data_IF_953095619407
#
_entry.id   IF_953095619407
#
_cell.length_a   1.000
_cell.length_b   1.000
_cell.length_c   1.000
_cell.angle_alpha   90.00
_cell.angle_beta   90.00
_cell.angle_gamma   90.00
#
_symmetry.space_group_name_H-M   'P 1'
#
loop_
_entity.id
_entity.type
_entity.pdbx_description
1 polymer ?
#
# COMPACT_ATOMS: atom_id res chain seq x y z
N UNK A 1 -7.21 9.96 1.44
CA UNK A 1 -5.90 8.91 1.94
C UNK A 1 -4.74 9.58 1.62
N UNK A 2 -3.56 8.47 2.19
CA UNK A 2 -2.28 8.61 2.61
C UNK A 2 -2.08 7.40 1.20
N UNK A 3 -0.42 8.05 0.81
CA UNK A 3 -0.19 6.87 -0.12
C UNK A 3 1.12 6.57 0.77
N UNK A 4 1.59 5.40 0.45
CA UNK A 4 2.70 4.66 0.79
C UNK A 4 3.92 4.66 -0.46
N UNK A 5 5.28 5.18 -0.15
CA UNK A 5 6.18 5.06 -0.57
C UNK A 5 7.36 4.13 -0.12
N UNK A 6 7.40 3.06 -0.80
CA UNK A 6 8.20 1.78 -0.15
C UNK A 6 8.98 1.03 -1.21
N UNK A 7 10.25 0.24 -1.02
CA UNK A 7 11.10 -0.41 -2.28
C UNK A 7 10.39 -1.69 -2.57
N UNK A 8 9.56 -1.93 -3.85
CA UNK A 8 9.25 -3.23 -4.33
C UNK A 8 10.48 -4.34 -4.52
N UNK A 9 10.60 -4.48 -3.71
CA UNK A 9 11.63 -6.26 -3.57
C UNK A 9 11.70 -7.28 -2.53
N UNK A 10 12.29 -8.40 -3.11
CA UNK A 10 12.32 -9.58 -2.16
C UNK A 10 11.64 -10.51 -3.35
N UNK A 11 12.33 -11.52 -3.24
CA UNK A 11 11.96 -12.92 -4.39
C UNK A 11 10.57 -13.38 -3.75
N UNK A 12 10.80 -13.74 -2.36
CA UNK A 12 9.69 -13.74 -1.15
C UNK A 12 8.29 -13.30 -1.08
N UNK A 13 6.88 -13.62 -0.97
CA UNK A 13 5.92 -13.25 -0.96
C UNK A 13 5.04 -13.48 0.37
N UNK A 14 4.28 -13.20 1.05
CA UNK A 14 3.42 -13.81 1.85
C UNK A 14 2.09 -13.06 1.66
N UNK A 15 0.97 -14.16 1.86
CA UNK A 15 -0.31 -13.81 1.83
C UNK A 15 -0.55 -12.47 2.92
N UNK A 16 -1.61 -11.94 2.62
CA UNK A 16 -2.60 -10.63 2.96
C UNK A 16 -3.87 -10.83 2.52
N UNK A 17 -4.50 -10.39 3.62
CA UNK A 17 -6.28 -10.41 2.96
C UNK A 17 -6.84 -9.34 3.10
N UNK A 18 -7.35 -8.86 2.31
CA UNK A 18 -8.08 -7.17 1.87
C UNK A 18 -9.47 -8.04 1.65
N UNK A 19 -10.66 -7.55 1.98
CA UNK A 19 -11.71 -7.98 1.96
C UNK A 19 -12.08 -9.27 1.52
N UNK A 20 -11.43 -10.42 2.21
CA UNK A 20 -11.78 -11.60 1.89
C UNK A 20 -10.72 -12.15 0.17
N UNK A 21 -9.92 -11.37 -0.28
CA UNK A 21 -9.27 -11.13 -1.36
C UNK A 21 -7.81 -11.82 -0.99
N UNK A 22 -7.34 -12.73 -1.23
CA UNK A 22 -5.87 -13.04 -1.25
C UNK A 22 -4.67 -12.09 -1.97
N UNK A 23 -4.17 -11.38 -1.62
CA UNK A 23 -2.62 -10.39 -2.28
C UNK A 23 -1.51 -10.78 -1.53
N UNK A 24 -0.60 -11.06 -2.80
CA UNK A 24 0.82 -11.40 -2.44
C UNK A 24 1.50 -10.63 -2.11
N UNK A 25 2.12 -10.19 -0.66
CA UNK A 25 2.87 -9.20 -0.75
C UNK A 25 3.97 -8.94 -0.01
N UNK A 26 5.39 -8.27 -0.24
CA UNK A 26 6.41 -8.38 -0.30
C UNK A 26 6.62 -8.49 1.22
N UNK A 27 7.51 -8.65 2.56
CA UNK A 27 7.84 -8.84 3.53
C UNK A 27 7.89 -7.51 4.07
N UNK A 28 8.35 -6.53 3.07
CA UNK A 28 8.96 -5.35 3.26
C UNK A 28 7.57 -4.43 3.42
N UNK A 29 6.67 -4.99 2.09
CA UNK A 29 5.23 -4.32 2.90
C UNK A 29 4.50 -4.56 3.82
N UNK A 30 4.52 -5.64 4.12
CA UNK A 30 3.58 -6.34 5.41
C UNK A 30 5.01 -5.51 6.99
N UNK A 31 5.98 -5.19 6.80
CA UNK A 31 6.66 -4.58 7.84
C UNK A 31 5.80 -2.83 8.05
N UNK A 32 5.72 -2.50 6.20
CA UNK A 32 5.38 -1.44 6.49
C UNK A 32 3.87 -1.13 6.99
N UNK A 33 2.94 -1.87 6.88
CA UNK A 33 1.74 -2.31 7.08
C UNK A 33 1.85 -2.27 8.33
N UNK A 34 2.23 -3.70 8.91
CA UNK A 34 2.65 -3.89 10.63
C UNK A 34 2.60 -2.35 11.52
N UNK A 35 3.44 -1.84 11.35
CA UNK A 35 4.34 -0.48 11.10
C UNK A 35 3.26 0.82 11.57
N UNK A 36 2.87 0.88 10.30
CA UNK A 36 1.59 2.17 10.33
C UNK A 36 0.14 1.75 10.72
N UNK A 37 0.09 0.23 11.45
CA UNK A 37 -0.99 -0.17 12.10
C UNK A 37 -1.21 0.46 13.19
N UNK A 38 -0.06 0.89 13.76
CA UNK A 38 0.27 1.28 15.24
C UNK A 38 -1.08 2.18 15.69
N UNK A 39 -1.54 1.63 16.89
CA UNK A 39 -3.34 2.47 17.46
C UNK A 39 -2.29 3.86 17.93
N UNK A 40 -3.23 5.20 17.62
CA UNK A 40 -2.94 5.88 18.66
C UNK A 40 -3.68 5.95 19.68
N UNK A 41 -3.14 5.45 21.05
CA UNK A 41 -4.06 5.45 22.39
C UNK A 41 -5.01 6.48 22.68
N UNK A 42 -4.80 7.89 22.04
CA UNK A 42 -5.69 8.86 21.91
C UNK A 42 -6.74 8.99 21.47
N UNK A 43 -6.78 7.96 20.12
CA UNK A 43 -7.68 7.96 19.07
C UNK A 43 -8.20 6.46 18.68
N UNK A 44 -8.61 5.64 19.45
CA UNK A 44 -9.13 4.63 19.47
C UNK A 44 -10.12 4.19 18.02
N UNK A 45 -10.57 4.99 17.85
CA UNK A 45 -11.40 4.61 16.40
C UNK A 45 -10.75 5.01 15.04
N UNK A 46 -9.46 5.64 14.89
CA UNK A 46 -8.76 6.53 13.83
C UNK A 46 -8.56 4.95 13.21
N UNK A 47 -9.33 4.84 11.71
CA UNK A 47 -9.03 4.82 11.05
C UNK A 47 -7.93 5.24 9.90
N UNK A 48 -7.42 4.76 9.07
CA UNK A 48 -5.89 5.16 8.26
C UNK A 48 -6.63 4.40 7.38
N UNK A 49 -7.18 5.48 5.56
CA UNK A 49 -7.14 4.79 4.39
C UNK A 49 -6.01 5.56 3.80
N UNK A 50 -5.43 4.56 3.40
CA UNK A 50 -3.60 4.06 2.52
C UNK A 50 -4.33 3.68 1.28
N UNK A 51 -3.17 4.34 0.38
CA UNK A 51 -3.36 3.56 -1.08
C UNK A 51 -1.91 2.94 -1.03
N UNK A 52 -1.72 1.89 -1.55
CA UNK A 52 -0.40 1.02 -1.76
C UNK A 52 -0.61 0.30 -2.81
N UNK A 53 0.23 0.83 -4.19
CA UNK A 53 -0.05 0.09 -5.29
C UNK A 53 -0.11 -1.24 -5.30
N UNK A 54 0.51 -2.04 -4.86
CA UNK A 54 0.43 -3.71 -4.63
C UNK A 54 -1.08 -4.25 -4.08
N UNK A 55 -1.66 -3.39 -3.38
CA UNK A 55 -3.28 -3.36 -2.77
C UNK A 55 -4.47 -2.86 -4.18
N UNK A 56 -4.02 -1.52 -4.32
CA UNK A 56 -4.50 -0.96 -5.40
C UNK A 56 -4.73 -1.02 -6.93
N UNK A 57 -3.67 -1.42 -7.06
CA UNK A 57 -3.76 -1.76 -8.57
C UNK A 57 -3.81 -3.43 -8.64
N UNK A 58 -4.46 -3.38 -9.75
CA UNK A 58 -4.97 -5.25 -10.25
C UNK A 58 -3.25 -5.59 -10.72
N UNK A 59 -2.10 -6.34 -10.50
CA UNK A 59 -1.02 -6.57 -10.33
C UNK A 59 -1.27 -7.45 -12.02
N UNK A 60 -2.17 -8.01 -12.00
CA UNK A 60 -2.26 -9.22 -13.19
C UNK A 60 -2.75 -8.63 -14.55
N UNK A 61 -3.51 -7.59 -14.59
CA UNK A 61 -4.15 -6.92 -15.50
C UNK A 61 -2.72 -5.81 -15.84
N UNK A 62 -2.46 -6.35 -17.17
CA UNK A 62 -1.01 -5.34 -17.49
C UNK A 62 -1.93 -3.99 -18.33
N UNK A 63 -3.15 -3.93 -19.02
CA UNK A 63 -3.60 -3.43 -19.33
C UNK A 63 -4.11 -1.92 -18.15
N UNK A 64 -4.83 -2.20 -17.01
CA UNK A 64 -5.10 -1.51 -16.38
C UNK A 64 -4.07 -0.86 -15.26
N UNK A 65 -2.97 -2.13 -15.20
CA UNK A 65 -1.56 -1.32 -14.52
C UNK A 65 -0.91 -0.13 -15.37
N UNK A 66 -1.07 -0.61 -16.59
CA UNK A 66 -0.77 0.75 -17.51
C UNK A 66 -0.81 2.15 -17.27
N UNK A 67 -2.63 1.63 -17.30
CA UNK A 67 -3.08 3.30 -16.97
C UNK A 67 -2.73 3.54 -15.66
N UNK A 68 -3.45 2.57 -14.24
CA UNK A 68 -2.97 3.02 -12.65
C UNK A 68 -1.45 3.83 -13.37
N UNK A 69 -0.04 2.91 -13.74
CA UNK A 69 1.04 3.90 -13.42
C UNK A 69 1.10 5.11 -14.00
N UNK A 70 0.57 5.49 -14.98
CA UNK A 70 0.15 6.85 -15.69
C UNK A 70 0.01 7.89 -14.49
N UNK A 71 -1.48 6.96 -13.79
CA UNK A 71 -1.93 8.08 -13.30
C UNK A 71 -1.03 7.99 -11.81
N UNK A 72 0.16 7.78 -11.40
CA UNK A 72 0.78 7.45 -10.23
C UNK A 72 1.06 8.80 -9.94
N UNK A 73 1.42 9.63 -10.71
CA UNK A 73 1.85 11.05 -10.41
C UNK A 73 0.78 12.41 -9.54
N UNK A 74 -0.64 11.90 -9.83
CA UNK A 74 -1.82 12.51 -9.57
C UNK A 74 -2.25 11.73 -8.23
N UNK A 75 -1.68 10.46 -7.88
CA UNK A 75 -2.20 9.89 -6.79
C UNK A 75 -1.24 10.30 -5.94
N UNK A 76 -0.06 10.37 -5.89
CA UNK A 76 0.52 11.08 -4.85
C UNK A 76 0.56 12.67 -4.58
N UNK A 77 0.57 12.99 -5.97
CA UNK A 77 -0.22 14.53 -5.93
C UNK A 77 -1.84 15.25 -4.99
N UNK A 78 -2.60 14.28 -5.17
CA UNK A 78 -3.39 14.41 -4.25
C UNK A 78 -3.68 13.35 -2.54
N UNK A 79 -2.75 12.81 -2.60
CA UNK A 79 -2.77 12.11 -1.38
C UNK A 79 -2.22 13.12 -0.46
N UNK A 80 -3.29 13.38 1.08
CA UNK A 80 -2.78 13.79 2.36
C UNK A 80 -1.57 14.10 2.79
N UNK A 81 -1.18 13.23 2.73
CA UNK A 81 0.76 13.05 2.72
C UNK A 81 0.70 11.47 2.18
N UNK A 82 2.20 11.61 1.68
CA UNK A 82 3.40 10.27 1.02
C UNK A 82 4.02 9.91 2.53
N UNK A 83 4.06 8.64 2.71
CA UNK A 83 4.37 8.05 4.03
C UNK A 83 5.26 6.98 3.31
N UNK A 84 7.02 7.62 3.47
CA UNK A 84 8.35 6.67 2.93
C UNK A 84 8.61 5.63 3.64
N UNK A 85 8.94 4.56 3.53
CA UNK A 85 9.21 3.06 4.22
C UNK A 85 10.34 2.69 3.89
N UNK A 86 11.35 2.67 4.26
CA UNK A 86 12.91 2.41 3.91
C UNK A 86 13.63 1.55 4.37
N UNK A 87 12.58 0.38 4.70
CA UNK A 87 13.01 -0.92 5.11
C UNK A 87 13.35 -1.32 6.97
#
# INVERSE_FOLDING_TARGET
YEALSYVWGGDRTVPIYCNDREILATPNLVSALSSLRQKMPKYPRFCRTLWVDAICIDQDNLVERGHQVQLVKDIYWHARRVLIWLG
#
